data_IF_405280959380
#
_entry.id   IF_405280959380
#
_cell.length_a   1.000
_cell.length_b   1.000
_cell.length_c   1.000
_cell.angle_alpha   90.00
_cell.angle_beta   90.00
_cell.angle_gamma   90.00
#
_symmetry.space_group_name_H-M   'P 1'
#
loop_
_entity.id
_entity.type
_entity.pdbx_description
1 polymer ?
#
# COMPACT_ATOMS: atom_id res chain seq x y z
N UNK A 1 -2.44 -9.40 -30.35
CA UNK A 1 -2.59 -8.51 -28.86
C UNK A 1 -1.47 -9.23 -28.10
N UNK A 2 0.11 -8.25 -27.75
CA UNK A 2 1.49 -8.29 -26.99
C UNK A 2 0.77 -8.26 -25.82
N UNK A 3 1.04 -9.71 -24.71
CA UNK A 3 0.84 -9.25 -23.67
C UNK A 3 1.76 -8.02 -23.06
N UNK A 4 0.91 -7.24 -22.05
CA UNK A 4 1.70 -6.51 -21.16
C UNK A 4 2.94 -6.90 -20.95
N UNK A 5 3.71 -7.80 -20.20
CA UNK A 5 4.53 -9.01 -20.24
C UNK A 5 5.96 -8.80 -20.87
N UNK A 6 5.04 -8.83 -21.91
CA UNK A 6 6.34 -8.75 -22.78
C UNK A 6 6.86 -7.22 -23.22
N UNK A 7 6.21 -6.01 -23.39
CA UNK A 7 6.59 -5.03 -23.02
C UNK A 7 7.93 -4.07 -21.77
N UNK A 8 7.75 -5.01 -20.61
CA UNK A 8 8.23 -4.65 -19.37
C UNK A 8 9.74 -5.95 -19.35
N UNK A 9 9.91 -6.55 -20.21
CA UNK A 9 11.11 -7.38 -20.22
C UNK A 9 11.85 -6.95 -21.73
N UNK A 10 11.32 -6.14 -22.41
CA UNK A 10 11.98 -5.55 -23.86
C UNK A 10 12.80 -4.13 -22.77
N UNK A 11 11.91 -3.61 -22.08
CA UNK A 11 12.25 -2.40 -21.37
C UNK A 11 13.54 -2.41 -20.68
N UNK A 12 13.70 -3.60 -19.58
CA UNK A 12 14.34 -4.12 -18.98
C UNK A 12 15.99 -4.13 -19.83
N UNK A 13 15.60 -4.88 -21.21
CA UNK A 13 16.79 -5.00 -21.67
C UNK A 13 17.91 -3.80 -22.28
N UNK A 14 17.02 -2.79 -22.65
CA UNK A 14 17.62 -1.14 -22.93
C UNK A 14 18.01 -0.52 -21.83
N UNK A 15 17.37 -0.73 -21.00
CA UNK A 15 18.23 0.42 -19.65
C UNK A 15 19.63 0.08 -19.46
N UNK A 16 20.15 -0.81 -19.99
CA UNK A 16 21.50 -1.70 -19.58
C UNK A 16 22.78 -1.03 -20.05
N UNK A 17 22.90 0.02 -20.09
CA UNK A 17 23.96 1.12 -20.31
C UNK A 17 23.54 2.53 -20.31
N UNK A 18 24.89 3.62 -18.83
CA UNK A 18 24.41 4.82 -18.56
C UNK A 18 25.59 5.44 -19.05
N UNK A 19 25.21 6.71 -19.13
CA UNK A 19 26.41 8.03 -19.37
C UNK A 19 27.02 8.27 -17.65
N UNK A 20 27.90 7.79 -17.03
CA UNK A 20 28.65 8.69 -16.46
C UNK A 20 29.70 9.68 -16.68
N UNK A 21 30.40 10.26 -15.69
CA UNK A 21 31.29 11.06 -15.58
C UNK A 21 32.24 10.91 -14.73
N UNK A 22 33.75 10.63 -15.36
CA UNK A 22 35.13 10.47 -14.40
C UNK A 22 34.86 12.04 -13.63
N UNK A 23 35.33 11.37 -12.46
CA UNK A 23 35.59 12.51 -11.07
C UNK A 23 36.72 13.30 -11.74
N UNK A 24 37.76 12.79 -12.12
CA UNK A 24 39.30 13.25 -12.23
C UNK A 24 39.27 13.89 -13.58
N UNK A 25 38.85 14.06 -15.02
CA UNK A 25 39.05 14.16 -16.19
C UNK A 25 37.60 14.63 -16.54
N UNK A 26 36.86 14.34 -16.26
CA UNK A 26 35.11 15.02 -16.53
C UNK A 26 34.93 13.85 -17.97
N UNK A 27 35.56 13.13 -18.47
CA UNK A 27 35.12 12.68 -19.40
C UNK A 27 34.04 11.84 -19.38
N UNK A 28 33.11 11.26 -20.56
CA UNK A 28 32.26 10.62 -20.57
C UNK A 28 32.34 8.91 -20.70
N UNK A 29 31.95 8.23 -20.31
CA UNK A 29 32.16 6.72 -20.17
C UNK A 29 30.57 6.12 -20.25
N UNK A 30 30.55 5.16 -21.19
CA UNK A 30 29.20 4.39 -21.27
C UNK A 30 29.55 3.18 -20.18
N UNK A 31 29.19 2.79 -19.30
CA UNK A 31 29.03 2.07 -17.99
C UNK A 31 28.03 0.56 -17.98
N UNK A 32 27.89 -0.31 -17.73
CA UNK A 32 26.59 -1.47 -17.54
C UNK A 32 26.18 -1.24 -16.61
N UNK A 33 24.29 -0.77 -16.18
CA UNK A 33 23.92 -0.72 -15.65
C UNK A 33 23.49 -2.09 -14.58
N UNK A 34 24.28 -2.33 -13.16
CA UNK A 34 23.48 -3.10 -12.72
C UNK A 34 23.06 -2.76 -11.37
N UNK A 35 21.88 -3.13 -11.43
CA UNK A 35 20.87 -2.14 -10.21
C UNK A 35 21.29 -3.66 -8.81
N UNK A 36 21.60 -2.70 -7.71
CA UNK A 36 22.13 -2.98 -6.57
C UNK A 36 23.55 -4.08 -6.46
N UNK A 37 24.34 -3.43 -7.61
CA UNK A 37 25.48 -4.13 -7.09
C UNK A 37 26.55 -2.29 -7.54
N UNK A 38 27.52 -2.48 -6.82
CA UNK A 38 28.71 -1.63 -6.88
C UNK A 38 29.41 -2.26 -7.90
N UNK A 39 29.85 -0.98 -9.21
CA UNK A 39 30.57 -1.39 -10.07
C UNK A 39 32.08 -0.12 -10.19
N UNK A 40 33.04 -0.96 -9.64
CA UNK A 40 34.24 -0.56 -9.46
C UNK A 40 34.39 -0.16 -11.23
N UNK A 41 34.88 0.82 -11.90
CA UNK A 41 34.84 1.91 -12.87
C UNK A 41 36.45 1.93 -12.52
N UNK A 42 37.41 1.63 -14.39
CA UNK A 42 38.75 2.75 -14.42
C UNK A 42 38.34 3.86 -15.65
N UNK A 43 38.92 4.60 -15.42
CA UNK A 43 38.90 5.60 -16.26
C UNK A 43 40.17 5.28 -17.58
N UNK A 44 39.94 5.49 -18.70
CA UNK A 44 40.59 4.81 -19.64
C UNK A 44 41.33 6.43 -20.23
N UNK A 45 41.74 7.35 -20.13
CA UNK A 45 41.91 8.66 -20.19
C UNK A 45 42.44 9.18 -19.07
N UNK A 46 42.71 8.48 -17.43
CA UNK A 46 43.57 8.94 -16.69
C UNK A 46 43.59 7.43 -15.87
N UNK A 47 44.71 7.34 -14.80
CA UNK A 47 44.59 6.63 -13.88
C UNK A 47 43.65 6.42 -12.74
N UNK A 48 43.06 7.52 -12.81
CA UNK A 48 41.31 7.33 -11.54
C UNK A 48 40.40 6.45 -11.94
N UNK A 49 40.27 5.37 -10.62
CA UNK A 49 39.22 4.42 -10.09
C UNK A 49 38.28 5.09 -9.45
N UNK A 50 36.92 4.67 -9.63
CA UNK A 50 36.03 4.97 -9.12
C UNK A 50 34.74 4.14 -8.87
N UNK A 51 33.81 3.92 -7.50
CA UNK A 51 32.88 3.09 -7.57
C UNK A 51 31.48 3.85 -7.90
N UNK A 52 30.50 3.53 -8.53
CA UNK A 52 29.24 3.69 -8.88
C UNK A 52 28.31 2.61 -8.42
N UNK A 53 27.45 3.39 -7.71
CA UNK A 53 26.00 1.91 -7.54
C UNK A 53 24.91 2.97 -8.49
N UNK A 54 24.29 2.24 -8.61
CA UNK A 54 23.06 2.42 -9.68
C UNK A 54 21.72 2.32 -8.93
N UNK A 55 21.13 2.79 -7.95
CA UNK A 55 20.23 2.46 -7.70
C UNK A 55 18.80 2.70 -8.95
N UNK A 56 18.17 1.63 -8.04
CA UNK A 56 16.90 1.37 -9.28
C UNK A 56 16.13 2.69 -9.18
N UNK A 57 15.17 3.45 -10.17
CA UNK A 57 14.40 4.53 -10.37
C UNK A 57 13.37 4.24 -9.72
N UNK A 58 12.99 2.78 -9.38
CA UNK A 58 11.81 2.29 -8.59
C UNK A 58 11.93 2.52 -6.96
N UNK A 59 13.32 2.32 -6.86
CA UNK A 59 13.69 2.31 -5.10
C UNK A 59 13.78 3.66 -4.95
N UNK A 60 13.71 4.63 -5.90
CA UNK A 60 13.08 6.46 -5.40
C UNK A 60 11.81 6.37 -5.08
N UNK A 61 10.79 5.97 -6.00
CA UNK A 61 9.45 6.37 -6.11
C UNK A 61 8.84 5.21 -4.81
N UNK A 62 9.55 3.87 -4.62
CA UNK A 62 8.91 3.23 -3.93
C UNK A 62 9.78 2.95 -2.51
N UNK A 63 11.08 3.87 -2.35
CA UNK A 63 11.51 4.03 -1.70
C UNK A 63 10.77 5.31 -0.29
N UNK A 64 9.61 4.31 0.50
CA UNK A 64 9.02 4.70 1.45
C UNK A 64 10.07 6.01 2.47
N UNK A 65 10.14 6.68 2.17
CA UNK A 65 11.13 7.57 3.25
C UNK A 65 10.52 7.87 4.67
N UNK A 66 11.09 7.33 5.03
CA UNK A 66 11.46 6.97 6.59
C UNK A 66 12.08 8.25 7.02
N UNK A 67 11.21 9.21 6.89
CA UNK A 67 11.79 9.67 8.01
C UNK A 67 11.63 11.78 7.43
N UNK A 68 10.81 11.64 6.54
CA UNK A 68 10.27 12.90 5.88
C UNK A 68 8.64 13.07 6.84
N UNK A 69 8.48 13.34 7.68
CA UNK A 69 7.34 13.21 8.48
C UNK A 69 6.14 14.04 7.46
N UNK A 70 5.02 13.06 7.29
CA UNK A 70 3.65 13.36 6.06
C UNK A 70 3.10 14.79 6.20
N UNK A 71 3.50 15.46 7.71
CA UNK A 71 3.45 16.82 7.27
C UNK A 71 3.74 17.89 6.69
N UNK A 72 5.00 17.69 6.44
CA UNK A 72 5.13 18.75 5.60
C UNK A 72 4.87 18.51 4.24
N UNK A 73 4.92 17.20 3.75
CA UNK A 73 4.43 17.21 2.30
C UNK A 73 2.84 17.23 2.35
N UNK A 74 1.99 17.30 3.59
CA UNK A 74 0.45 17.64 3.52
C UNK A 74 0.03 19.53 3.86
N UNK A 75 1.10 19.98 4.59
CA UNK A 75 1.62 21.49 4.46
C UNK A 75 1.44 22.50 3.27
N UNK A 76 2.46 21.65 2.29
CA UNK A 76 2.73 22.18 0.93
C UNK A 76 1.60 21.90 0.07
N UNK A 77 0.89 20.23 0.26
CA UNK A 77 -0.44 20.04 -0.82
C UNK A 77 -1.45 21.58 -0.60
N UNK A 78 -1.75 21.62 1.02
CA UNK A 78 -2.78 22.62 1.56
C UNK A 78 -2.19 23.77 0.62
N UNK A 79 -1.39 24.13 0.58
CA UNK A 79 -0.68 25.77 0.23
C UNK A 79 -1.03 26.02 -1.12
N UNK A 80 -0.74 24.47 -2.01
CA UNK A 80 -1.02 24.52 -3.62
C UNK A 80 -2.50 24.26 -3.73
N UNK A 81 -3.11 23.91 -3.08
CA UNK A 81 -4.67 23.66 -2.96
C UNK A 81 -5.22 25.15 -3.19
N UNK A 82 -5.06 25.83 -2.49
CA UNK A 82 -5.82 27.53 -2.47
C UNK A 82 -5.35 28.76 -4.12
N UNK A 83 -4.31 27.72 -4.75
CA UNK A 83 -3.70 28.71 -5.82
C UNK A 83 -4.48 27.90 -7.06
N UNK A 84 -4.57 26.87 -7.45
CA UNK A 84 -5.60 26.27 -8.29
C UNK A 84 -7.20 27.03 -9.19
N UNK A 85 -7.10 27.30 -10.23
CA UNK A 85 -8.35 28.00 -10.91
C UNK A 85 -9.30 27.04 -10.14
N UNK A 86 -10.83 27.77 -10.29
CA UNK A 86 -11.64 27.41 -9.80
C UNK A 86 -12.76 26.25 -10.09
N UNK A 87 -12.29 26.35 -11.95
CA UNK A 87 -12.21 24.62 -12.49
C UNK A 87 -11.89 23.72 -12.25
N UNK A 88 -10.18 23.61 -11.53
CA UNK A 88 -9.52 22.73 -11.15
C UNK A 88 -9.93 22.67 -9.31
N UNK A 89 -11.05 23.26 -8.63
CA UNK A 89 -11.15 23.23 -7.67
C UNK A 89 -12.47 22.48 -7.70
N UNK A 90 -13.59 22.60 -8.29
CA UNK A 90 -14.99 22.31 -9.09
C UNK A 90 -14.10 20.31 -9.05
N UNK A 91 -13.29 20.48 -10.29
CA UNK A 91 -13.10 18.99 -10.36
C UNK A 91 -13.20 17.69 -9.30
N UNK A 92 -11.91 18.46 -8.30
CA UNK A 92 -11.29 17.72 -7.49
C UNK A 92 -12.19 17.63 -6.62
N UNK A 93 -13.13 18.45 -6.01
CA UNK A 93 -14.17 18.65 -5.20
C UNK A 93 -15.05 17.35 -5.49
N UNK A 94 -15.77 16.95 -7.23
CA UNK A 94 -16.19 16.32 -7.66
C UNK A 94 -16.03 14.84 -7.31
N UNK A 95 -14.82 14.79 -7.91
CA UNK A 95 -13.82 13.29 -7.69
C UNK A 95 -13.87 13.11 -5.96
N UNK A 96 -13.81 14.11 -5.19
CA UNK A 96 -13.12 13.63 -3.65
C UNK A 96 -14.96 13.10 -3.38
N UNK A 97 -15.98 13.65 -3.82
CA UNK A 97 -17.41 12.98 -3.74
C UNK A 97 -17.56 12.00 -4.18
N UNK A 98 -17.34 11.52 -5.30
CA UNK A 98 -17.50 10.24 -5.94
C UNK A 98 -16.52 9.35 -4.85
N UNK A 99 -15.65 9.53 -5.07
CA UNK A 99 -14.98 8.79 -3.75
C UNK A 99 -15.56 8.07 -2.80
N UNK A 100 -15.84 9.60 -1.81
CA UNK A 100 -16.72 9.10 -0.75
C UNK A 100 -17.95 8.15 -0.74
N UNK A 101 -18.90 8.48 -2.02
CA UNK A 101 -19.99 7.76 -1.93
C UNK A 101 -19.69 6.44 -2.81
N UNK A 102 -18.46 6.08 -2.79
CA UNK A 102 -17.92 4.47 -3.19
C UNK A 102 -17.82 4.20 -2.27
N UNK A 103 -16.91 4.58 -1.28
CA UNK A 103 -16.51 3.98 0.09
C UNK A 103 -18.01 3.53 0.64
N UNK A 104 -18.52 4.26 0.66
CA UNK A 104 -19.66 4.19 1.84
C UNK A 104 -20.67 2.91 0.92
N UNK A 105 -20.79 2.70 -0.37
CA UNK A 105 -21.55 1.69 -0.85
C UNK A 105 -20.40 0.27 -0.94
N UNK A 106 -19.08 0.62 -0.44
CA UNK A 106 -18.38 -0.72 -0.39
C UNK A 106 -18.33 -0.88 0.69
N UNK A 107 -18.70 0.03 1.71
CA UNK A 107 -18.73 -0.25 3.53
C UNK A 107 -20.12 -1.17 3.78
N UNK A 108 -20.97 -0.56 2.91
CA UNK A 108 -22.92 -0.52 2.90
C UNK A 108 -23.00 -2.55 2.25
N UNK A 109 -22.31 -2.55 1.54
CA UNK A 109 -22.05 -4.08 0.58
C UNK A 109 -21.55 -5.32 2.01
N UNK A 110 -20.17 -4.22 2.76
CA UNK A 110 -19.57 -5.18 3.76
C UNK A 110 -20.62 -5.50 4.98
N UNK A 111 -21.26 -4.46 5.14
CA UNK A 111 -22.06 -4.43 6.76
C UNK A 111 -23.60 -5.17 6.26
N UNK A 112 -24.03 -5.59 5.22
CA UNK A 112 -24.98 -5.86 4.92
C UNK A 112 -25.54 -7.43 4.94
N UNK A 113 -24.18 -7.86 5.50
CA UNK A 113 -24.70 -9.51 6.01
C UNK A 113 -24.36 -10.23 7.47
N UNK A 114 -24.90 -8.91 8.25
CA UNK A 114 -25.04 -9.62 9.69
C UNK A 114 -26.55 -9.59 9.96
N UNK A 115 -27.59 -8.75 9.51
CA UNK A 115 -28.89 -8.88 10.60
C UNK A 115 -29.77 -9.45 9.73
N UNK A 116 -29.88 -11.06 8.90
CA UNK A 116 -30.44 -11.79 8.84
C UNK A 116 -30.63 -13.14 9.89
N UNK A 117 -30.73 -13.22 11.11
CA UNK A 117 -31.01 -14.40 11.83
C UNK A 117 -32.43 -13.97 12.45
N UNK A 118 -33.30 -14.54 12.59
CA UNK A 118 -34.71 -14.26 13.23
C UNK A 118 -34.08 -15.31 14.51
N UNK A 119 -34.49 -14.49 15.64
CA UNK A 119 -34.36 -15.48 16.71
C UNK A 119 -35.53 -16.01 17.34
N UNK A 120 -35.28 -17.24 17.51
CA UNK A 120 -36.21 -18.32 17.75
C UNK A 120 -36.31 -18.35 19.37
N UNK A 121 -36.53 -17.18 19.94
CA UNK A 121 -36.56 -17.35 21.54
C UNK A 121 -38.00 -17.32 21.80
N UNK A 122 -38.14 -18.85 22.40
CA UNK A 122 -39.51 -19.09 23.45
C UNK A 122 -40.26 -20.36 22.89
N UNK A 123 -39.17 -21.46 23.74
CA UNK A 123 -39.80 -22.82 24.55
C UNK A 123 -39.28 -23.83 24.93
N UNK A 124 -38.23 -23.36 26.33
CA UNK A 124 -38.41 -24.48 27.34
C UNK A 124 -38.56 -23.86 28.62
N UNK A 125 -39.76 -23.50 29.22
CA UNK A 125 -39.94 -23.23 30.74
C UNK A 125 -41.48 -23.94 31.33
N UNK A 126 -42.05 -24.92 30.39
CA UNK A 126 -43.05 -25.79 30.78
C UNK A 126 -43.70 -26.87 30.31
N UNK A 127 -42.44 -27.84 30.79
CA UNK A 127 -42.45 -29.24 30.89
C UNK A 127 -41.65 -29.41 32.10
N UNK A 128 -41.60 -29.75 33.37
CA UNK A 128 -42.19 -30.77 33.94
C UNK A 128 -41.93 -30.85 35.17
N UNK A 129 -42.98 -30.13 36.03
CA UNK A 129 -43.37 -30.15 37.53
C UNK A 129 -44.40 -31.58 37.63
N UNK A 130 -43.86 -32.93 37.70
CA UNK A 130 -44.54 -34.01 38.02
C UNK A 130 -43.63 -34.99 38.29
N UNK A 131 -43.24 -35.17 39.85
CA UNK A 131 -44.58 -35.90 40.67
C UNK A 131 -43.51 -36.06 41.71
N UNK A 132 -43.59 -36.84 42.81
CA UNK A 132 -43.93 -36.82 44.01
C UNK A 132 -42.83 -37.39 44.93
N UNK A 133 -43.06 -36.72 46.14
CA UNK A 133 -42.45 -37.07 47.59
C UNK A 133 -43.05 -38.33 47.97
N UNK A 134 -42.13 -39.49 48.51
CA UNK A 134 -42.08 -39.75 49.35
C UNK A 134 -41.02 -40.47 49.53
N UNK A 135 -40.25 -41.09 50.68
CA UNK A 135 -40.63 -41.48 52.09
C UNK A 135 -39.88 -41.52 53.39
N UNK A 136 -40.42 -41.50 54.35
CA UNK A 136 -39.90 -41.71 55.91
C UNK A 136 -38.17 -42.20 55.65
N UNK A 137 -37.66 -41.34 57.20
CA UNK A 137 -36.67 -41.82 57.86
C UNK A 137 -37.36 -41.45 59.23
N UNK A 138 -37.44 -42.70 60.41
CA UNK A 138 -37.71 -42.34 62.02
C UNK A 138 -36.52 -42.37 62.33
N UNK A 139 -35.68 -42.02 63.60
CA UNK A 139 -35.48 -42.34 64.62
C UNK A 139 -35.73 -40.92 65.43
N UNK A 140 -36.25 -41.77 66.42
CA UNK A 140 -35.63 -41.77 67.91
C UNK A 140 -36.96 -42.78 68.99
N UNK A 141 -36.27 -42.96 69.92
CA UNK A 141 -36.12 -43.36 70.89
C UNK A 141 -36.43 -45.02 70.99
#
# INVERSE_FOLDING_TARGET
MATLTQKFKNFQKNIGKQIVHCPSCQRSLRVPVKPRKTLEISCPDCPTRFQIRFDSPLAQVFGRQKGVGIKKHLQAMGQNFQSLPTTGKVRVLMFLLVLAMSVDLLLGLLNTESDNMPGTEKQTERELKALPSNSNSPYNI
#
